data_IF_457968924773
#
_entry.id   IF_457968924773
#
_cell.length_a   1.000
_cell.length_b   1.000
_cell.length_c   1.000
_cell.angle_alpha   90.00
_cell.angle_beta   90.00
_cell.angle_gamma   90.00
#
_symmetry.space_group_name_H-M   'P 1'
#
loop_
_entity.id
_entity.type
_entity.pdbx_description
1 polymer ?
#
# COMPACT_ATOMS: atom_id res chain seq x y z
N UNK A 1 11.40 17.84 5.21
CA UNK A 1 11.25 16.44 4.79
C UNK A 1 11.43 16.91 3.02
N UNK A 2 12.29 16.17 2.76
CA UNK A 2 12.21 16.06 0.92
C UNK A 2 11.89 14.57 0.84
N UNK A 3 10.64 14.65 -0.15
CA UNK A 3 10.44 13.29 -0.47
C UNK A 3 11.01 13.22 -2.07
N UNK A 4 11.25 11.76 -2.13
CA UNK A 4 11.55 11.25 -3.63
C UNK A 4 10.04 10.87 -4.45
N UNK A 5 10.40 10.88 -5.63
CA UNK A 5 9.91 10.12 -7.42
C UNK A 5 8.89 8.98 -6.61
N UNK A 6 9.72 8.37 -5.25
CA UNK A 6 9.58 6.56 -4.99
C UNK A 6 9.08 6.74 -3.64
N UNK A 7 8.40 7.49 -3.72
CA UNK A 7 7.37 7.99 -2.56
C UNK A 7 8.34 7.48 -0.55
N UNK A 8 9.84 7.66 -0.70
CA UNK A 8 10.03 7.87 -0.22
C UNK A 8 10.82 8.90 0.32
N UNK A 9 11.69 9.31 1.25
CA UNK A 9 12.60 10.62 2.03
C UNK A 9 14.21 10.65 2.03
N UNK A 10 14.58 11.56 2.03
CA UNK A 10 16.16 11.92 2.23
C UNK A 10 16.10 11.79 3.77
N UNK A 11 17.53 10.35 4.22
CA UNK A 11 17.75 10.74 5.92
C UNK A 11 19.24 11.05 6.14
N UNK A 12 19.48 11.19 7.16
CA UNK A 12 20.79 11.34 7.67
C UNK A 12 21.19 10.16 8.83
N UNK A 13 22.06 9.35 8.29
CA UNK A 13 22.19 8.26 9.37
C UNK A 13 23.29 8.25 9.44
N UNK A 14 24.28 6.94 10.38
CA UNK A 14 25.31 7.27 10.67
C UNK A 14 26.47 6.73 9.43
N UNK A 15 25.67 6.10 8.37
CA UNK A 15 26.62 5.71 7.39
C UNK A 15 26.09 6.98 6.29
N UNK A 16 25.99 8.42 6.88
CA UNK A 16 25.39 9.68 5.73
C UNK A 16 24.10 9.90 5.20
N UNK A 17 24.21 9.93 3.97
CA UNK A 17 22.89 10.49 3.50
C UNK A 17 22.50 9.11 2.60
N UNK A 18 21.37 8.92 3.20
CA UNK A 18 20.35 7.62 2.72
C UNK A 18 18.63 8.01 2.29
N UNK A 19 18.47 7.16 1.33
CA UNK A 19 16.80 7.02 0.84
C UNK A 19 16.20 5.98 1.84
N UNK A 20 14.75 6.03 3.03
CA UNK A 20 14.03 5.71 3.25
C UNK A 20 12.83 5.63 3.22
N UNK A 21 11.93 4.59 2.79
CA UNK A 21 10.89 4.68 3.34
C UNK A 21 9.71 5.46 4.20
N UNK A 22 9.12 6.13 3.49
CA UNK A 22 8.16 6.13 4.80
C UNK A 22 7.81 5.70 6.68
N UNK A 23 7.47 4.78 6.04
CA UNK A 23 7.77 4.10 7.30
C UNK A 23 8.79 3.74 8.11
N UNK A 24 9.79 3.98 7.66
CA UNK A 24 11.32 4.15 8.57
C UNK A 24 11.16 4.78 9.42
N UNK A 25 10.15 6.37 8.86
CA UNK A 25 10.61 7.43 10.02
C UNK A 25 9.95 6.86 11.38
N UNK A 26 9.04 6.24 11.35
CA UNK A 26 8.61 5.78 12.27
C UNK A 26 8.85 4.49 13.44
N UNK A 27 9.00 3.43 12.47
CA UNK A 27 9.14 1.82 13.08
C UNK A 27 10.60 1.65 13.27
N UNK A 28 11.31 2.30 12.58
CA UNK A 28 13.12 2.89 12.58
C UNK A 28 13.69 4.16 13.17
N UNK A 29 12.90 4.95 13.36
CA UNK A 29 13.21 6.11 13.91
C UNK A 29 14.02 7.12 13.28
N UNK A 30 14.21 6.89 11.87
CA UNK A 30 14.70 7.61 10.94
C UNK A 30 14.61 8.66 11.41
N UNK A 31 15.28 10.05 11.18
CA UNK A 31 15.14 11.27 10.67
C UNK A 31 15.08 11.96 9.74
N UNK A 32 14.72 12.57 9.04
CA UNK A 32 14.81 13.29 7.81
C UNK A 32 15.69 14.18 7.85
N UNK A 33 16.52 14.08 6.50
CA UNK A 33 17.54 14.85 6.36
C UNK A 33 17.21 16.47 6.36
N UNK A 34 17.76 17.30 6.94
CA UNK A 34 17.81 18.64 6.91
C UNK A 34 18.98 19.48 6.16
N UNK A 35 18.04 20.51 5.84
CA UNK A 35 19.22 21.53 4.68
C UNK A 35 20.34 22.19 5.36
N UNK A 36 20.69 22.09 6.67
CA UNK A 36 21.90 22.45 7.25
C UNK A 36 22.84 20.75 6.77
N UNK A 37 22.24 19.87 7.18
CA UNK A 37 23.14 18.56 6.12
C UNK A 37 23.41 18.27 5.13
N UNK A 38 22.21 18.51 4.24
CA UNK A 38 22.57 18.66 2.58
C UNK A 38 23.41 19.49 2.59
N UNK A 39 23.63 21.08 3.12
CA UNK A 39 24.62 22.15 2.60
C UNK A 39 25.46 21.41 3.22
N UNK A 40 25.97 20.78 4.51
CA UNK A 40 27.08 20.13 4.95
C UNK A 40 27.68 18.83 4.28
N UNK A 41 26.92 18.43 3.40
CA UNK A 41 27.38 17.67 2.08
C UNK A 41 27.44 18.15 0.77
N UNK A 42 27.84 18.92 0.79
CA UNK A 42 27.89 20.14 -0.48
C UNK A 42 26.84 20.28 -1.63
N UNK A 43 25.66 19.67 -1.05
CA UNK A 43 24.43 19.96 -2.07
C UNK A 43 24.16 21.31 -1.63
N UNK A 44 23.83 22.24 -3.25
CA UNK A 44 22.82 23.65 -3.37
C UNK A 44 21.44 22.84 -3.98
N UNK A 45 20.74 23.73 -3.10
CA UNK A 45 18.99 23.91 -3.90
C UNK A 45 18.99 24.05 -5.05
N UNK A 46 19.12 23.76 -5.71
CA UNK A 46 17.86 24.23 -7.42
C UNK A 46 16.44 24.11 -7.60
N UNK A 47 15.72 24.90 -7.41
CA UNK A 47 14.16 25.26 -7.80
C UNK A 47 13.80 25.16 -9.20
N UNK A 48 13.07 23.76 -9.51
CA UNK A 48 12.84 23.79 -10.90
C UNK A 48 11.48 24.54 -11.21
N UNK A 49 10.97 24.74 -12.09
CA UNK A 49 9.71 25.57 -12.83
C UNK A 49 8.65 24.79 -12.50
N UNK A 50 8.44 23.81 -11.98
CA UNK A 50 7.20 23.09 -11.55
C UNK A 50 7.62 23.49 -9.60
N UNK A 51 7.89 23.71 -9.08
CA UNK A 51 8.24 24.49 -7.95
C UNK A 51 9.21 22.80 -7.28
N UNK A 52 9.20 21.81 -7.63
CA UNK A 52 10.17 20.67 -7.03
C UNK A 52 11.52 20.89 -7.24
N UNK A 53 12.08 20.87 -5.96
CA UNK A 53 14.00 20.78 -5.97
C UNK A 53 15.03 20.02 -6.38
N UNK A 54 15.74 20.30 -7.33
CA UNK A 54 17.15 19.41 -7.54
C UNK A 54 18.16 19.42 -6.51
N UNK A 55 19.04 19.16 -6.06
CA UNK A 55 19.75 18.73 -5.26
C UNK A 55 21.06 18.66 -5.90
N UNK A 56 21.92 19.95 -5.95
CA UNK A 56 23.27 19.64 -6.79
C UNK A 56 24.28 19.79 -5.86
N UNK A 57 25.25 18.91 -6.54
CA UNK A 57 26.64 19.06 -5.93
C UNK A 57 27.45 18.61 -7.60
N UNK A 58 28.44 20.09 -7.41
CA UNK A 58 29.31 20.19 -8.51
C UNK A 58 28.90 20.72 -9.98
N UNK A 59 28.37 19.84 -10.73
CA UNK A 59 27.43 19.94 -11.94
C UNK A 59 26.87 18.93 -12.21
N UNK A 60 26.37 17.87 -11.26
CA UNK A 60 25.51 17.02 -11.18
C UNK A 60 24.62 16.83 -10.63
N UNK A 61 23.66 16.68 -9.89
CA UNK A 61 22.20 16.50 -9.09
C UNK A 61 21.85 15.13 -8.94
N UNK A 62 21.46 14.78 -7.56
CA UNK A 62 21.16 13.73 -6.94
C UNK A 62 20.18 13.26 -7.32
N UNK A 63 20.44 11.82 -7.68
CA UNK A 63 18.93 11.09 -8.55
C UNK A 63 18.20 10.01 -7.23
N UNK A 64 17.62 10.29 -6.92
CA UNK A 64 17.28 8.77 -6.44
C UNK A 64 16.86 7.32 -7.19
N UNK A 65 17.06 6.51 -6.83
CA UNK A 65 16.53 5.30 -7.17
C UNK A 65 15.73 4.28 -6.50
N UNK A 66 15.29 3.43 -7.63
CA UNK A 66 13.94 2.60 -6.62
C UNK A 66 14.55 1.39 -5.75
N UNK A 67 15.45 1.19 -5.48
CA UNK A 67 16.44 0.15 -4.72
C UNK A 67 16.49 1.40 -3.37
N UNK A 68 16.26 2.06 -3.29
CA UNK A 68 16.54 3.25 -2.02
C UNK A 68 18.08 3.60 -1.65
N UNK A 69 18.93 3.16 -3.14
CA UNK A 69 19.93 4.01 -3.38
C UNK A 69 20.16 5.20 -4.17
N UNK A 70 21.49 5.59 -4.44
CA UNK A 70 21.38 7.20 -5.05
C UNK A 70 22.54 7.05 -5.98
N UNK A 71 22.22 7.56 -7.43
CA UNK A 71 23.39 8.28 -7.83
C UNK A 71 23.32 9.70 -8.77
N UNK A 72 24.30 9.85 -9.20
CA UNK A 72 24.22 11.33 -10.08
C UNK A 72 23.87 11.59 -11.39
N UNK A 73 23.31 12.41 -11.53
CA UNK A 73 22.83 12.86 -13.19
C UNK A 73 23.28 14.30 -13.35
N UNK A 74 23.53 14.71 -14.62
CA UNK A 74 24.03 15.88 -15.00
C UNK A 74 22.82 16.72 -15.70
N UNK A 75 22.12 16.53 -15.42
CA UNK A 75 20.19 16.59 -15.77
C UNK A 75 19.23 16.86 -14.56
N UNK A 76 18.56 17.19 -14.81
CA UNK A 76 17.22 17.07 -13.96
C UNK A 76 15.76 16.71 -14.90
N UNK A 77 15.42 15.49 -14.31
CA UNK A 77 14.14 14.23 -14.76
C UNK A 77 13.33 14.35 -13.69
N UNK A 78 12.96 13.09 -13.69
CA UNK A 78 12.44 12.38 -12.61
C UNK A 78 12.63 11.98 -11.00
N UNK A 79 13.87 11.65 -11.71
CA UNK A 79 13.99 11.12 -10.11
C UNK A 79 15.36 12.39 -9.45
N UNK A 80 15.44 12.99 -10.36
CA UNK A 80 16.44 14.25 -9.34
C UNK A 80 15.55 15.63 -9.03
N UNK A 81 14.14 15.34 -8.85
CA UNK A 81 13.47 15.97 -8.66
C UNK A 81 12.56 15.95 -6.84
N UNK A 82 12.65 16.34 -6.20
CA UNK A 82 12.47 16.52 -4.64
C UNK A 82 11.25 17.38 -4.30
N UNK A 83 9.93 16.15 -3.71
CA UNK A 83 9.09 17.56 -2.82
C UNK A 83 9.58 18.11 -1.37
N UNK A 84 9.86 19.24 -1.56
CA UNK A 84 9.83 19.63 0.04
C UNK A 84 8.51 19.99 1.02
N UNK A 85 8.52 19.13 1.87
CA UNK A 85 7.43 18.82 2.44
C UNK A 85 7.35 19.52 3.77
N UNK A 86 6.99 19.87 4.62
CA UNK A 86 6.48 20.15 6.58
C UNK A 86 6.22 19.22 6.77
N UNK A 87 7.14 18.34 8.38
CA UNK A 87 6.95 17.06 8.99
C UNK A 87 5.70 17.33 9.56
N UNK A 88 4.96 18.39 9.90
CA UNK A 88 4.12 18.76 10.60
C UNK A 88 2.49 18.18 9.31
N UNK A 89 3.11 17.81 8.11
CA UNK A 89 1.95 17.03 7.52
C UNK A 89 2.04 15.38 7.38
N UNK A 90 2.67 15.51 8.53
CA UNK A 90 2.66 13.77 8.58
C UNK A 90 1.45 13.09 8.90
N UNK A 91 1.06 11.89 8.92
CA UNK A 91 0.08 11.25 9.31
C UNK A 91 0.28 10.72 10.88
N UNK A 92 -0.44 11.11 11.51
CA UNK A 92 -0.62 9.74 13.04
C UNK A 92 -0.07 8.53 12.62
N UNK A 93 0.75 7.92 13.21
CA UNK A 93 1.08 6.69 13.23
C UNK A 93 0.43 5.80 13.70
N UNK A 94 0.31 4.24 12.73
CA UNK A 94 -0.60 3.38 13.46
C UNK A 94 0.12 2.92 14.64
N UNK A 95 -0.59 2.66 16.28
CA UNK A 95 -0.14 2.05 17.10
C UNK A 95 0.30 0.86 17.34
N UNK A 96 1.14 0.01 17.87
CA UNK A 96 1.63 -1.34 17.87
C UNK A 96 0.10 -1.79 18.04
N UNK A 97 -0.65 -2.72 17.70
CA UNK A 97 -1.27 -3.70 18.15
C UNK A 97 -1.03 -4.82 18.57
N UNK A 98 -1.30 -5.71 19.59
CA UNK A 98 -1.02 -6.81 19.95
C UNK A 98 -0.92 -8.29 18.74
N UNK A 99 -0.22 -8.72 18.82
CA UNK A 99 0.43 -10.20 18.03
C UNK A 99 -0.26 -10.95 18.38
N UNK A 100 -1.68 -11.75 17.70
CA UNK A 100 -2.21 -12.95 17.45
C UNK A 100 -0.96 -14.42 17.16
N UNK A 101 -1.08 -14.98 18.05
CA UNK A 101 -0.67 -16.40 17.71
C UNK A 101 -1.05 -17.59 16.72
N UNK A 102 -2.32 -17.23 15.93
CA UNK A 102 -2.74 -17.83 14.72
C UNK A 102 -3.45 -17.05 13.89
N UNK A 103 -3.40 -17.20 12.78
CA UNK A 103 -4.39 -16.45 11.68
C UNK A 103 -6.07 -16.78 12.30
N UNK A 104 -6.77 -15.76 12.81
CA UNK A 104 -7.95 -16.19 12.85
C UNK A 104 -8.36 -16.57 11.67
N UNK A 105 -9.87 -17.15 12.00
CA UNK A 105 -10.44 -18.07 10.57
C UNK A 105 -11.78 -16.78 10.63
N UNK A 106 -11.01 -15.90 9.72
CA UNK A 106 -12.44 -14.53 9.20
C UNK A 106 -12.12 -14.61 8.17
N UNK A 107 -13.07 -14.45 7.23
CA UNK A 107 -12.98 -13.90 5.43
C UNK A 107 -13.22 -12.73 5.52
N UNK A 108 -12.64 -11.75 5.16
CA UNK A 108 -12.98 -10.65 4.58
C UNK A 108 -13.11 -9.99 3.28
N UNK A 109 -14.14 -9.79 2.80
CA UNK A 109 -14.52 -8.96 1.67
C UNK A 109 -14.82 -7.61 1.76
N UNK A 110 -14.34 -6.67 1.04
CA UNK A 110 -14.83 -5.36 0.26
C UNK A 110 -15.47 -5.11 -0.58
N UNK A 111 -16.57 -4.61 -0.66
CA UNK A 111 -17.07 -3.87 -1.50
C UNK A 111 -18.06 -2.56 -1.31
N UNK A 112 -19.09 -2.05 -2.51
CA UNK A 112 -19.46 -1.04 -2.58
C UNK A 112 -21.31 -1.66 -1.71
N UNK A 113 -21.97 -0.26 -1.13
CA UNK A 113 -23.12 -0.92 -0.74
C UNK A 113 -24.34 -1.53 -1.82
N UNK A 114 -24.14 -2.77 -2.30
CA UNK A 114 -24.96 -3.22 -3.52
C UNK A 114 -26.39 -4.16 -2.67
N UNK A 115 -27.41 -3.53 -3.57
CA UNK A 115 -28.63 -3.86 -3.53
C UNK A 115 -28.64 -5.34 -3.42
N UNK A 116 -28.05 -5.82 -4.52
CA UNK A 116 -27.86 -7.55 -5.36
C UNK A 116 -25.90 -7.83 -5.14
N UNK A 117 -25.99 -8.93 -4.19
CA UNK A 117 -24.80 -9.19 -4.67
C UNK A 117 -23.95 -9.50 -6.21
N UNK A 118 -25.26 -10.12 -7.01
CA UNK A 118 -24.12 -10.08 -8.66
C UNK A 118 -23.24 -9.12 -8.94
N UNK A 119 -22.14 -9.69 -9.85
CA UNK A 119 -22.28 -10.99 -10.00
C UNK A 119 -21.52 -11.91 -9.10
N UNK A 120 -21.35 -11.59 -7.88
CA UNK A 120 -20.35 -12.39 -6.97
C UNK A 120 -20.76 -13.31 -6.19
N UNK A 121 -22.09 -13.28 -6.47
CA UNK A 121 -22.89 -14.46 -5.26
C UNK A 121 -22.04 -15.94 -5.53
N UNK A 122 -22.32 -16.67 -6.59
CA UNK A 122 -21.76 -18.35 -7.03
C UNK A 122 -20.53 -17.48 -6.76
N UNK A 123 -19.22 -17.01 -6.43
CA UNK A 123 -18.17 -16.95 -6.05
C UNK A 123 -18.13 -16.90 -4.40
N UNK A 124 -19.16 -16.35 -3.98
CA UNK A 124 -19.04 -16.05 -2.14
C UNK A 124 -19.43 -17.59 -1.73
N UNK A 125 -20.70 -18.07 -2.76
CA UNK A 125 -21.12 -19.23 -1.42
C UNK A 125 -20.18 -20.42 -1.87
N UNK A 126 -19.78 -20.56 -3.27
CA UNK A 126 -18.19 -21.59 -3.52
C UNK A 126 -17.06 -20.83 -2.22
N UNK A 127 -16.98 -19.78 -1.86
CA UNK A 127 -15.92 -20.00 -0.88
C UNK A 127 -16.55 -20.06 0.69
N UNK A 128 -17.58 -19.97 1.03
CA UNK A 128 -18.31 -20.19 2.15
C UNK A 128 -18.53 -21.74 2.12
N UNK A 129 -18.47 -22.46 1.16
CA UNK A 129 -18.86 -23.37 1.35
C UNK A 129 -17.81 -24.47 1.39
N UNK A 130 -17.02 -24.18 0.88
CA UNK A 130 -15.26 -24.94 0.82
C UNK A 130 -14.63 -24.39 2.18
N UNK A 131 -14.83 -23.29 3.07
CA UNK A 131 -14.22 -22.94 4.25
C UNK A 131 -15.51 -22.52 5.39
N UNK A 132 -16.20 -23.77 5.87
CA UNK A 132 -17.46 -23.80 6.79
C UNK A 132 -17.21 -23.44 8.63
N UNK A 133 -16.13 -23.01 8.25
CA UNK A 133 -15.36 -22.90 10.00
C UNK A 133 -14.43 -21.40 10.42
N UNK A 134 -14.84 -20.94 8.90
CA UNK A 134 -14.42 -19.48 8.95
C UNK A 134 -15.53 -18.42 9.12
N UNK A 135 -15.86 -17.35 9.90
CA UNK A 135 -16.88 -16.35 9.82
C UNK A 135 -16.67 -15.61 8.63
N UNK A 136 -17.62 -14.96 7.88
CA UNK A 136 -17.32 -14.46 6.68
C UNK A 136 -18.17 -13.00 7.42
N UNK A 137 -17.51 -11.62 6.63
CA UNK A 137 -17.61 -10.64 6.85
C UNK A 137 -17.32 -9.57 5.34
N UNK A 138 -18.58 -9.09 5.14
CA UNK A 138 -18.94 -8.27 4.24
C UNK A 138 -18.28 -6.98 4.65
N UNK A 139 -17.59 -6.05 4.55
CA UNK A 139 -17.51 -4.40 4.24
C UNK A 139 -17.62 -3.55 3.48
N UNK A 140 -18.56 -2.44 4.17
CA UNK A 140 -19.08 -1.34 3.06
C UNK A 140 -18.63 0.11 3.43
N UNK A 141 -18.76 0.80 2.86
CA UNK A 141 -18.44 2.36 3.40
C UNK A 141 -19.43 2.64 4.64
N UNK A 142 -20.35 2.06 4.46
CA UNK A 142 -21.30 2.80 5.77
C UNK A 142 -22.36 1.21 5.73
N UNK A 143 -22.80 0.98 7.17
CA UNK A 143 -23.52 0.03 7.55
C UNK A 143 -22.71 -1.15 8.87
N UNK A 144 -23.59 -2.31 8.56
CA UNK A 144 -23.46 -3.00 10.15
C UNK A 144 -21.74 -3.29 9.83
N UNK A 145 -21.33 -3.16 9.04
CA UNK A 145 -19.68 -3.85 8.63
C UNK A 145 -19.13 -2.38 8.35
N UNK A 146 -18.81 -0.96 8.83
CA UNK A 146 -19.20 -0.20 8.19
C UNK A 146 -17.39 0.02 8.33
N UNK A 147 -16.85 0.47 7.48
CA UNK A 147 -15.32 0.86 7.57
C UNK A 147 -14.73 2.28 8.27
N UNK A 148 -15.98 3.62 7.52
CA UNK A 148 -15.61 4.19 8.35
C UNK A 148 -16.18 4.53 9.92
N UNK A 149 -16.54 3.42 10.16
CA UNK A 149 -17.14 3.36 11.88
C UNK A 149 -15.67 2.45 12.35
N UNK A 150 -15.28 1.47 11.71
CA UNK A 150 -14.07 0.87 12.11
C UNK A 150 -12.84 1.52 12.13
N UNK A 151 -12.60 2.01 11.39
CA UNK A 151 -11.44 3.44 11.08
C UNK A 151 -11.72 4.44 12.46
N UNK A 152 -12.77 4.40 12.53
CA UNK A 152 -13.00 5.63 13.75
C UNK A 152 -12.64 5.03 14.79
N UNK A 153 -13.19 3.90 15.41
CA UNK A 153 -12.91 3.10 16.51
C UNK A 153 -11.75 2.63 16.64
N UNK A 154 -10.89 2.33 15.90
CA UNK A 154 -9.78 1.89 16.11
C UNK A 154 -7.87 2.84 15.78
N UNK A 155 -8.85 3.51 15.06
CA UNK A 155 -7.74 4.46 14.62
C UNK A 155 -7.48 6.08 14.75
N UNK A 156 -8.55 6.28 15.11
CA UNK A 156 -9.36 7.60 15.22
C UNK A 156 -9.45 8.85 14.41
N UNK A 157 -9.79 9.79 14.83
CA UNK A 157 -9.77 10.57 13.89
C UNK A 157 -9.29 10.59 12.69
N UNK A 158 -7.98 10.95 13.02
CA UNK A 158 -6.92 11.68 12.31
C UNK A 158 -6.91 10.90 10.97
N UNK A 159 -6.67 9.51 11.12
CA UNK A 159 -7.13 8.33 10.29
C UNK A 159 -8.36 8.38 9.08
N UNK A 160 -9.08 8.64 10.29
CA UNK A 160 -10.90 8.86 9.23
C UNK A 160 -10.55 10.29 8.72
N UNK A 161 -9.99 11.06 8.69
CA UNK A 161 -10.10 12.40 8.17
C UNK A 161 -9.24 12.31 6.75
N UNK A 162 -8.13 11.77 6.74
CA UNK A 162 -7.44 11.24 5.70
C UNK A 162 -8.05 9.99 4.82
N UNK A 163 -9.00 9.13 5.37
CA UNK A 163 -9.82 8.08 4.41
C UNK A 163 -10.83 8.92 3.76
N UNK A 164 -11.56 9.72 4.42
CA UNK A 164 -12.21 10.48 4.13
C UNK A 164 -11.83 11.71 2.63
N UNK A 165 -10.53 11.82 2.60
CA UNK A 165 -9.84 12.69 1.45
C UNK A 165 -9.54 12.04 0.41
N UNK A 166 -9.31 10.80 0.46
CA UNK A 166 -9.41 9.54 -0.96
C UNK A 166 -10.71 10.14 -1.62
N UNK A 167 -10.30 10.85 -2.91
CA UNK A 167 -11.23 11.03 -3.79
C UNK A 167 -12.03 9.86 -4.23
N UNK A 168 -13.60 9.69 -4.01
CA UNK A 168 -14.44 9.14 -4.23
C UNK A 168 -14.61 7.88 -5.61
N UNK A 169 -14.14 8.60 -6.45
CA UNK A 169 -14.05 7.90 -7.50
C UNK A 169 -12.74 6.82 -7.39
N UNK A 170 -11.78 6.89 -6.78
CA UNK A 170 -10.61 5.92 -6.33
C UNK A 170 -10.81 5.20 -5.21
N UNK A 171 -12.28 4.62 -5.43
CA UNK A 171 -12.67 3.39 -4.51
C UNK A 171 -11.48 2.28 -4.40
N UNK A 172 -10.47 2.15 -5.16
CA UNK A 172 -9.16 1.40 -5.11
C UNK A 172 -8.49 1.52 -3.75
N UNK A 173 -8.17 2.34 -3.87
CA UNK A 173 -7.34 3.20 -3.18
C UNK A 173 -7.98 3.07 -1.21
N UNK A 174 -9.55 3.38 -1.33
CA UNK A 174 -10.35 2.85 -0.09
C UNK A 174 -10.32 1.58 0.34
N UNK A 175 -10.39 0.64 -0.92
CA UNK A 175 -10.49 -0.74 -0.60
C UNK A 175 -8.96 -1.40 -0.17
N UNK A 176 -8.01 -1.21 -0.76
CA UNK A 176 -6.71 -1.04 -0.52
C UNK A 176 -6.50 -0.31 1.11
N UNK A 177 -6.62 0.85 1.48
CA UNK A 177 -6.55 1.34 3.13
C UNK A 177 -6.74 0.54 4.01
N UNK A 178 -8.37 0.40 3.31
CA UNK A 178 -9.30 -0.48 4.31
C UNK A 178 -8.80 -2.37 4.80
N UNK A 179 -8.48 -2.54 3.83
CA UNK A 179 -7.69 -3.93 3.78
C UNK A 179 -6.57 -4.22 4.73
N UNK A 180 -5.68 -2.84 4.56
CA UNK A 180 -4.37 -3.18 5.83
C UNK A 180 -5.01 -2.86 6.81
N UNK A 181 -5.92 -2.34 7.66
CA UNK A 181 -6.29 -1.48 8.54
C UNK A 181 -7.48 -2.50 9.54
N UNK A 182 -8.34 -3.42 8.45
CA UNK A 182 -8.85 -4.18 9.26
C UNK A 182 -7.97 -5.39 9.70
N UNK A 183 -7.22 -6.16 8.34
CA UNK A 183 -6.20 -7.32 8.73
C UNK A 183 -5.37 -6.55 9.75
N UNK A 184 -4.90 -5.75 9.73
CA UNK A 184 -3.91 -5.38 10.85
C UNK A 184 -4.62 -5.63 12.49
N UNK A 185 -5.83 -5.41 13.00
CA UNK A 185 -6.69 -5.36 13.86
C UNK A 185 -7.37 -6.61 14.10
N UNK A 186 -7.86 -7.09 13.12
CA UNK A 186 -8.46 -8.70 13.35
C UNK A 186 -7.83 -9.74 12.79
N UNK A 187 -6.80 -9.58 12.35
CA UNK A 187 -6.53 -10.75 11.61
C UNK A 187 -7.26 -10.94 10.47
N UNK A 188 -6.66 -12.60 10.08
CA UNK A 188 -7.59 -13.43 9.04
C UNK A 188 -7.27 -13.51 7.54
N UNK A 189 -8.16 -13.56 6.70
CA UNK A 189 -8.35 -13.60 5.17
C UNK A 189 -8.74 -12.43 4.39
N UNK A 190 -7.67 -11.80 3.79
CA UNK A 190 -8.92 -10.68 2.82
C UNK A 190 -8.55 -11.13 1.46
N UNK A 191 -9.53 -11.17 1.00
CA UNK A 191 -9.76 -11.18 -0.45
C UNK A 191 -10.68 -10.27 -1.36
N UNK A 192 -10.22 -9.76 -3.05
CA UNK A 192 -10.75 -9.23 -3.47
C UNK A 192 -12.75 -10.20 -4.08
N UNK A 193 -13.43 -9.28 -3.94
CA UNK A 193 -14.80 -10.08 -4.19
C UNK A 193 -14.49 -10.83 -5.52
N UNK A 194 -13.35 -10.47 -6.98
CA UNK A 194 -13.43 -10.90 -7.76
C UNK A 194 -12.48 -11.94 -7.84
N UNK A 195 -11.65 -12.13 -6.80
CA UNK A 195 -11.19 -13.76 -6.32
C UNK A 195 -11.78 -14.87 -5.52
N UNK A 196 -11.07 -15.90 -5.92
CA UNK A 196 -11.44 -16.79 -5.22
C UNK A 196 -10.47 -17.75 -4.60
N UNK A 197 -10.75 -18.39 -3.28
CA UNK A 197 -10.11 -19.85 -2.95
C UNK A 197 -10.95 -21.07 -3.25
N UNK A 198 -9.72 -21.27 -4.52
CA UNK A 198 -10.18 -22.77 -5.20
C UNK A 198 -9.95 -24.13 -3.92
N UNK A 199 -8.73 -24.18 -3.24
CA UNK A 199 -8.45 -25.02 -2.09
C UNK A 199 -8.71 -24.14 -0.80
N UNK A 200 -9.63 -25.49 -0.23
CA UNK A 200 -9.70 -25.11 1.48
C UNK A 200 -8.82 -24.13 2.18
N UNK A 201 -8.67 -23.28 2.79
CA UNK A 201 -7.73 -22.44 3.55
C UNK A 201 -7.27 -23.44 4.50
N UNK A 202 -8.01 -24.10 4.88
CA UNK A 202 -7.43 -25.68 5.97
C UNK A 202 -5.63 -25.98 5.61
N UNK A 203 -5.65 -26.02 4.10
CA UNK A 203 -5.20 -26.71 3.42
C UNK A 203 -4.03 -25.73 2.99
N UNK A 204 -4.15 -24.71 3.07
CA UNK A 204 -3.12 -23.60 2.33
C UNK A 204 -2.67 -22.79 3.82
N UNK A 205 -3.39 -23.00 5.13
CA UNK A 205 -2.67 -21.87 5.85
C UNK A 205 -1.91 -22.71 7.30
N UNK A 206 -1.09 -22.97 7.36
CA UNK A 206 -0.57 -23.95 8.58
C UNK A 206 -0.73 -22.78 9.90
N UNK A 207 -0.47 -24.40 11.06
CA UNK A 207 -0.77 -23.23 12.08
C UNK A 207 0.04 -22.28 12.71
N UNK A 208 1.53 -22.40 12.20
CA UNK A 208 2.80 -21.10 12.22
C UNK A 208 2.69 -20.66 11.44
N UNK A 209 2.29 -20.14 10.84
CA UNK A 209 1.95 -19.03 9.82
C UNK A 209 1.62 -17.77 10.28
N UNK A 210 2.19 -16.90 9.79
CA UNK A 210 1.70 -15.45 10.73
C UNK A 210 1.50 -14.19 9.69
N UNK A 211 2.55 -14.47 8.62
CA UNK A 211 1.79 -13.38 7.41
C UNK A 211 2.23 -13.99 5.85
N UNK A 212 1.33 -14.50 5.17
CA UNK A 212 1.12 -14.92 3.90
C UNK A 212 1.23 -13.91 2.93
N UNK A 213 1.97 -13.83 1.83
CA UNK A 213 2.24 -12.93 0.37
C UNK A 213 2.31 -14.33 -0.91
N UNK A 214 1.50 -13.42 -1.58
CA UNK A 214 1.92 -14.56 -3.48
C UNK A 214 2.38 -13.31 -4.31
N UNK A 215 3.25 -13.32 -5.43
CA UNK A 215 3.59 -12.62 -6.28
C UNK A 215 2.64 -12.91 -7.85
N UNK A 216 3.05 -11.99 -8.52
CA UNK A 216 2.44 -12.77 -10.15
C UNK A 216 3.44 -13.52 -10.41
N UNK A 217 3.37 -14.59 -10.59
CA UNK A 217 3.94 -15.73 -11.43
C UNK A 217 5.09 -15.64 -12.30
N UNK A 218 4.56 -14.92 -13.17
CA UNK A 218 5.29 -14.59 -14.34
C UNK A 218 5.09 -12.43 -14.19
N UNK A 219 6.92 -12.05 -14.14
CA UNK A 219 6.45 -10.42 -14.28
C UNK A 219 5.29 -10.21 -15.14
N UNK A 220 4.07 -9.47 -15.14
CA UNK A 220 2.99 -9.16 -15.90
C UNK A 220 3.42 -7.83 -16.23
N UNK A 221 4.01 -7.14 -15.20
CA UNK A 221 4.21 -5.32 -15.63
C UNK A 221 5.28 -4.88 -14.88
N UNK A 222 6.38 -4.65 -15.26
CA UNK A 222 7.40 -3.78 -14.76
C UNK A 222 7.59 -2.83 -14.69
N UNK A 223 7.11 -2.36 -13.25
CA UNK A 223 7.14 -0.87 -12.94
C UNK A 223 8.24 -0.53 -12.28
N UNK A 224 8.71 0.81 -12.77
CA UNK A 224 9.92 1.22 -12.66
C UNK A 224 10.35 1.54 -11.03
N UNK A 225 9.53 1.92 -10.17
CA UNK A 225 9.29 1.47 -8.34
C UNK A 225 9.75 -0.27 -8.32
N UNK A 226 9.61 -0.98 -8.88
CA UNK A 226 10.19 -2.33 -8.78
C UNK A 226 11.22 -3.18 -9.47
N UNK A 227 11.86 -2.72 -10.25
CA UNK A 227 12.48 -2.95 -11.45
C UNK A 227 13.69 -3.92 -10.58
N UNK A 228 14.17 -3.19 -9.57
CA UNK A 228 15.26 -4.14 -8.85
C UNK A 228 15.22 -5.43 -8.24
N UNK A 229 13.61 -5.60 -8.38
CA UNK A 229 13.16 -6.80 -7.37
C UNK A 229 12.88 -8.15 -8.11
N UNK A 230 13.65 -8.99 -8.47
CA UNK A 230 13.91 -10.11 -9.10
C UNK A 230 12.65 -10.92 -9.77
N UNK A 231 11.96 -11.36 -8.37
CA UNK A 231 10.61 -12.31 -8.16
C UNK A 231 9.42 -11.18 -8.48
N UNK A 232 9.82 -9.66 -9.15
CA UNK A 232 8.35 -8.74 -9.24
C UNK A 232 7.42 -8.46 -7.98
N UNK A 233 6.66 -8.46 -8.09
CA UNK A 233 5.48 -7.06 -7.23
C UNK A 233 4.78 -8.57 -6.45
N UNK A 234 4.24 -8.41 -5.15
CA UNK A 234 3.59 -9.01 -4.29
C UNK A 234 1.98 -8.52 -4.36
N UNK A 235 0.77 -9.58 -4.45
CA UNK A 235 -0.22 -9.07 -4.65
C UNK A 235 -0.58 -8.28 -3.46
N UNK A 236 -1.47 -7.65 -3.34
CA UNK A 236 -2.35 -6.96 -1.66
C UNK A 236 -4.02 -7.40 -2.50
N UNK A 237 -4.40 -7.86 -3.55
CA UNK A 237 -5.86 -8.57 -3.85
C UNK A 237 -5.52 -9.86 -2.82
N UNK A 238 -4.97 -10.50 -1.93
CA UNK A 238 -4.42 -11.30 -0.78
C UNK A 238 -4.05 -10.70 0.24
N UNK A 239 -4.52 -10.50 1.54
CA UNK A 239 -3.68 -10.34 2.31
C UNK A 239 -4.05 -11.27 3.23
N UNK A 240 -3.44 -11.81 4.28
CA UNK A 240 -3.37 -13.37 5.04
C UNK A 240 -2.68 -12.82 6.32
N UNK A 241 -3.09 -12.70 7.30
CA UNK A 241 -2.14 -12.44 8.56
C UNK A 241 -2.59 -12.39 9.85
N UNK A 242 -1.89 -12.62 11.10
CA UNK A 242 -2.55 -12.75 12.29
C UNK A 242 -2.65 -11.05 12.90
N UNK A 243 -3.69 -10.88 13.43
CA UNK A 243 -3.71 -9.65 14.18
C UNK A 243 -2.03 -8.93 14.86
N UNK A 244 -1.96 -7.73 14.51
CA UNK A 244 -0.92 -7.32 14.55
C UNK A 244 0.74 -7.16 13.98
N UNK A 245 0.72 -7.77 13.05
CA UNK A 245 1.79 -8.48 12.35
C UNK A 245 2.48 -7.03 11.97
N UNK A 246 3.82 -6.81 12.27
CA UNK A 246 4.44 -5.26 11.88
C UNK A 246 4.96 -5.07 10.62
N UNK A 247 4.67 -6.23 9.77
CA UNK A 247 4.87 -5.86 8.40
C UNK A 247 3.82 -5.19 7.80
N UNK A 248 2.34 -5.62 8.42
CA UNK A 248 1.28 -4.81 8.14
C UNK A 248 1.06 -3.56 8.47
N UNK A 249 1.31 -3.15 9.46
CA UNK A 249 1.66 -1.82 10.17
C UNK A 249 2.58 -0.89 9.37
N UNK A 250 3.69 -1.71 9.31
CA UNK A 250 4.66 -0.88 7.97
C UNK A 250 3.85 -0.53 6.99
N UNK A 251 3.22 -1.60 6.18
CA UNK A 251 2.27 -1.38 4.99
C UNK A 251 1.28 -0.03 5.43
N UNK A 252 0.66 -0.22 6.24
CA UNK A 252 -0.51 0.84 6.76
C UNK A 252 0.52 2.48 6.93
N UNK A 253 1.54 2.79 7.72
CA UNK A 253 2.19 3.61 7.32
C UNK A 253 2.97 4.18 6.40
N UNK A 254 3.09 3.53 5.99
CA UNK A 254 3.37 3.84 4.66
C UNK A 254 2.70 4.36 3.62
N UNK A 255 1.49 3.84 3.36
CA UNK A 255 -0.03 3.89 2.50
C UNK A 255 -0.27 5.17 3.57
N UNK A 256 -0.78 5.38 4.26
CA UNK A 256 -1.18 6.81 5.62
C UNK A 256 -0.04 7.70 5.04
N UNK A 257 1.22 7.76 4.93
CA UNK A 257 2.29 8.96 4.51
C UNK A 257 2.18 9.24 3.04
N UNK A 258 1.99 8.20 2.02
CA UNK A 258 1.86 8.33 0.72
C UNK A 258 0.49 9.33 0.33
N UNK A 259 -0.47 8.95 1.13
CA UNK A 259 -2.05 9.71 1.28
C UNK A 259 -1.87 11.00 1.71
N UNK A 260 -0.91 11.39 2.90
CA UNK A 260 -1.24 12.81 3.80
C UNK A 260 -0.33 13.69 2.56
N UNK A 261 1.00 12.93 1.85
CA UNK A 261 1.61 13.84 1.35
C UNK A 261 1.57 13.69 0.31
N UNK A 262 0.73 13.39 -0.39
CA UNK A 262 0.30 13.16 -2.08
C UNK A 262 0.25 14.07 -2.28
N UNK A 263 1.21 14.52 -3.60
CA UNK A 263 1.47 15.14 -4.25
C UNK A 263 1.45 15.12 -6.03
N UNK A 264 0.31 15.54 -7.08
CA UNK A 264 0.57 15.03 -8.39
C UNK A 264 2.01 15.10 -9.20
N UNK A 265 2.95 15.91 -9.15
CA UNK A 265 3.57 16.02 -9.67
C UNK A 265 5.01 14.91 -9.28
N UNK A 266 4.70 14.43 -8.04
CA UNK A 266 5.37 13.53 -7.95
C UNK A 266 4.79 12.09 -8.55
N UNK A 267 3.44 11.64 -7.35
CA UNK A 267 2.63 10.53 -7.73
C UNK A 267 1.71 10.26 -9.11
N UNK A 268 2.04 11.30 -9.84
CA UNK A 268 1.06 11.27 -10.58
C UNK A 268 -0.61 10.79 -10.41
N UNK A 269 -1.40 11.01 -11.27
CA UNK A 269 -2.84 10.42 -11.42
C UNK A 269 -3.03 9.43 -12.02
N UNK A 270 -4.39 8.85 -11.96
CA UNK A 270 -4.62 7.80 -12.54
C UNK A 270 -4.13 5.82 -12.02
N UNK A 271 -4.24 5.33 -12.72
CA UNK A 271 -3.52 3.75 -12.44
C UNK A 271 -1.93 3.69 -11.57
N UNK A 272 -0.98 3.99 -12.43
CA UNK A 272 0.47 4.34 -11.97
C UNK A 272 0.44 4.83 -10.02
N UNK A 273 -0.16 5.99 -10.31
CA UNK A 273 -0.20 6.71 -9.21
C UNK A 273 -1.34 5.63 -7.93
N UNK A 274 -2.54 5.26 -8.51
CA UNK A 274 -3.10 4.62 -7.79
C UNK A 274 -2.08 3.20 -6.68
N UNK A 275 -1.30 2.62 -8.07
CA UNK A 275 -0.37 1.32 -7.43
C UNK A 275 0.23 1.76 -6.82
N UNK A 276 0.94 2.99 -7.03
CA UNK A 276 1.91 3.42 -6.29
C UNK A 276 1.60 4.50 -4.70
N UNK A 277 0.33 4.22 -4.39
CA UNK A 277 -0.04 5.43 -3.05
C UNK A 277 -0.67 4.36 -2.25
N UNK A 278 -1.26 3.20 -2.37
CA UNK A 278 -1.87 2.41 -1.77
C UNK A 278 -1.76 1.03 -2.48
N UNK A 279 -1.76 0.74 -3.63
CA UNK A 279 -2.14 -0.30 -4.10
C UNK A 279 -0.91 -1.38 -4.08
N UNK A 280 -0.31 -2.76 -5.21
CA UNK A 280 0.51 -3.51 -4.43
C UNK A 280 2.16 -2.65 -5.17
N UNK A 281 1.94 -1.80 -5.72
CA UNK A 281 3.78 -1.18 -5.35
C UNK A 281 4.12 -0.96 -3.65
N UNK A 282 2.93 0.12 -3.59
CA UNK A 282 3.44 0.59 -2.17
C UNK A 282 3.54 -0.62 -0.98
N UNK A 283 2.74 -1.48 -1.17
CA UNK A 283 2.91 -3.14 -0.38
C UNK A 283 4.12 -3.79 -0.47
N UNK A 284 4.42 -3.74 -1.65
CA UNK A 284 5.62 -4.09 -2.20
C UNK A 284 7.03 -4.03 -1.56
N UNK A 285 7.34 -2.31 -2.01
CA UNK A 285 7.86 -1.58 -1.17
C UNK A 285 8.17 -1.61 0.78
N UNK A 286 7.02 -1.30 0.65
CA UNK A 286 6.97 -1.58 2.51
C UNK A 286 7.47 -2.99 3.18
N UNK A 287 7.07 -3.98 2.49
CA UNK A 287 7.68 -5.29 2.86
C UNK A 287 8.88 -5.43 2.22
N UNK A 288 9.52 -5.44 1.75
CA UNK A 288 10.86 -5.54 1.36
C UNK A 288 11.80 -4.98 1.60
N UNK A 289 11.67 -3.46 2.40
CA UNK A 289 12.50 -2.94 2.81
C UNK A 289 12.45 -2.94 4.27
N UNK A 290 11.86 -3.86 4.52
CA UNK A 290 11.93 -4.51 5.94
C UNK A 290 13.18 -4.77 6.52
N UNK A 291 13.82 -4.75 7.63
CA UNK A 291 14.90 -5.09 7.75
C UNK A 291 14.89 -6.38 8.72
N UNK A 292 14.04 -6.23 9.56
CA UNK A 292 13.84 -7.49 10.39
C UNK A 292 13.19 -8.57 9.86
N UNK A 293 13.27 -9.93 10.38
CA UNK A 293 12.91 -11.08 10.29
C UNK A 293 11.36 -10.98 10.05
N UNK A 294 10.88 -11.45 9.53
CA UNK A 294 9.36 -10.99 8.34
C UNK A 294 7.79 -12.01 8.79
N UNK A 295 8.62 -13.08 9.23
CA UNK A 295 7.67 -14.45 10.01
C UNK A 295 6.56 -14.63 8.37
N UNK A 296 7.47 -14.31 7.63
CA UNK A 296 6.24 -14.44 6.06
C UNK A 296 6.45 -15.62 5.27
N UNK A 297 5.72 -16.12 4.86
CA UNK A 297 5.80 -17.12 3.75
C UNK A 297 5.31 -16.97 2.68
N UNK A 298 6.05 -16.73 1.47
CA UNK A 298 5.58 -16.62 0.07
C UNK A 298 4.58 -17.92 -0.20
N UNK A 299 3.53 -17.61 -0.85
CA UNK A 299 2.92 -18.70 -1.33
C UNK A 299 2.89 -18.37 -3.07
N UNK A 300 2.36 -19.81 -3.76
CA UNK A 300 2.36 -20.10 -5.11
C UNK A 300 0.82 -19.93 -5.40
N UNK A 301 0.12 -18.83 -5.92
CA UNK A 301 -1.01 -18.45 -6.16
C UNK A 301 -1.61 -20.17 -6.95
N UNK A 302 -1.15 -20.51 -7.87
CA UNK A 302 -1.83 -21.83 -8.15
C UNK A 302 -1.93 -23.08 -7.66
N UNK A 303 -0.58 -23.46 -6.47
CA UNK A 303 -0.84 -24.21 -5.65
C UNK A 303 -1.46 -24.25 -4.70
N UNK A 304 -1.66 -22.74 -4.14
CA UNK A 304 -2.38 -22.96 -2.69
C UNK A 304 -3.82 -22.48 -3.69
N UNK A 305 -4.49 -22.31 -4.49
CA UNK A 305 -5.71 -22.14 -4.99
C UNK A 305 -6.20 -20.84 -4.91
N UNK A 306 -5.29 -20.13 -4.36
CA UNK A 306 -5.69 -18.26 -4.32
C UNK A 306 -5.66 -17.66 -5.55
N UNK A 307 -6.90 -17.45 -6.13
CA UNK A 307 -6.45 -16.72 -7.65
C UNK A 307 -8.00 -15.95 -7.62
N UNK A 308 -6.30 -14.72 -8.47
CA UNK A 308 -6.89 -13.45 -8.06
C UNK A 308 -7.87 -12.81 -9.29
N UNK A 309 -8.72 -13.97 -10.15
CA UNK A 309 -9.52 -13.65 -10.84
C UNK A 309 -10.41 -15.44 -10.90
N UNK A 310 -11.83 -15.17 -10.38
CA UNK A 310 -12.51 -16.20 -10.21
C UNK A 310 -13.32 -17.03 -11.77
N UNK A 311 -12.93 -18.08 -12.06
CA UNK A 311 -14.09 -18.10 -13.06
C UNK A 311 -15.26 -18.23 -13.13
N UNK A 312 -15.65 -18.22 -11.76
CA UNK A 312 -17.36 -18.17 -11.39
C UNK A 312 -17.82 -16.68 -11.62
N UNK A 313 -16.99 -15.85 -11.70
CA UNK A 313 -17.37 -14.08 -11.67
C UNK A 313 -17.50 -13.66 -13.25
N UNK A 314 -18.84 -13.97 -13.76
CA UNK A 314 -19.39 -13.57 -15.20
C UNK A 314 -19.20 -12.23 -15.44
N UNK A 315 -19.08 -12.15 -16.72
CA UNK A 315 -18.63 -10.77 -17.14
C UNK A 315 -17.03 -10.02 -17.03
N UNK A 316 -17.23 -8.63 -17.02
CA UNK A 316 -16.22 -7.76 -16.68
C UNK A 316 -16.54 -7.54 -15.40
N UNK A 317 -15.73 -7.83 -14.51
CA UNK A 317 -15.92 -7.11 -13.49
C UNK A 317 -15.80 -5.62 -13.07
N UNK A 318 -15.25 -4.98 -14.28
CA UNK A 318 -15.13 -3.28 -14.29
C UNK A 318 -16.57 -2.78 -14.51
N UNK A 319 -17.59 -3.50 -15.63
CA UNK A 319 -18.35 -3.17 -16.36
C UNK A 319 -19.22 -3.01 -14.67
N UNK A 320 -19.50 -3.40 -13.72
CA UNK A 320 -20.62 -3.96 -13.06
C UNK A 320 -20.22 -2.54 -11.84
N UNK A 321 -19.06 -1.73 -12.11
CA UNK A 321 -18.95 -0.87 -11.35
C UNK A 321 -19.12 0.38 -12.30
N UNK A 322 -20.51 0.81 -11.65
CA UNK A 322 -21.30 2.57 -12.56
C UNK A 322 -20.44 3.62 -12.46
N UNK A 323 -18.92 3.15 -12.14
CA UNK A 323 -17.88 4.43 -12.08
C UNK A 323 -16.95 4.39 -13.27
N UNK A 324 -15.73 4.96 -13.54
CA UNK A 324 -14.91 4.61 -14.46
C UNK A 324 -13.74 4.19 -13.65
N UNK A 325 -13.22 3.16 -14.17
CA UNK A 325 -12.48 2.34 -13.51
C UNK A 325 -11.15 3.60 -13.57
N UNK A 326 -10.25 3.69 -12.35
CA UNK A 326 -9.26 4.41 -11.46
C UNK A 326 -8.12 4.44 -13.07
N UNK A 327 -8.02 3.09 -13.41
CA UNK A 327 -6.52 3.45 -14.38
C UNK A 327 -7.07 4.79 -15.67
N UNK A 328 -8.68 5.24 -15.99
CA UNK A 328 -8.76 6.11 -16.75
C UNK A 328 -9.15 7.91 -16.55
N UNK A 329 -8.78 7.33 -14.78
CA UNK A 329 -8.81 8.92 -14.39
C UNK A 329 -7.61 9.89 -14.41
N UNK A 330 -8.08 11.18 -14.82
CA UNK A 330 -7.02 12.05 -14.24
C UNK A 330 -6.87 13.14 -13.60
N UNK A 331 -8.15 12.90 -12.61
CA UNK A 331 -8.09 13.50 -11.38
C UNK A 331 -7.25 13.37 -10.02
N UNK A 332 -7.14 14.01 -9.40
CA UNK A 332 -6.44 14.11 -7.91
C UNK A 332 -6.88 13.00 -7.40
N UNK A 333 -6.05 11.92 -6.78
CA UNK A 333 -5.93 10.90 -6.07
C UNK A 333 -6.64 11.65 -4.18
N UNK A 334 -6.27 12.01 -4.32
CA UNK A 334 -5.90 12.60 -2.80
C UNK A 334 -7.07 14.23 -2.81
N UNK A 335 -8.35 14.95 -2.30
CA UNK A 335 -8.72 15.65 -2.30
C UNK A 335 -7.99 16.55 -1.38
N UNK A 336 -8.02 18.11 -1.31
CA UNK A 336 -7.41 19.04 -0.05
C UNK A 336 -8.42 18.47 0.71
N UNK A 337 -7.87 19.32 2.12
CA UNK A 337 -8.17 19.82 3.42
C UNK A 337 -9.16 20.22 2.92
N UNK A 338 -10.68 20.18 3.82
CA UNK A 338 -11.67 21.25 3.78
C UNK A 338 -11.75 21.69 4.75
#
# INVERSE_FOLDING_TARGET
>A
MLITFFNSFLAITDNGLEQRDFCAFYDDWVKPATWSDLKNLGFAREYQSDGLVALKRGNDYLSARPDLGFTTQDNVSGWERFLEVDEGKLPCFVKKHPFTETIPKIIHQIGYKIDSKEPFEENLDHIIYHNPDYDYKYWTEFGDNSIMRFIYDHYGMDVLKLFDRINPDYGAICADLARYLIIYVLGGIYLDLKSVIVNPLKDVIRKDDKFLVGKWGAITETHPDLCHISDGEYLNAFVISVAGHPLLRRVINQVLCNISLYDRRIAGVGRVATLKTSGPIAFTRAITSYPGKTNMREIHLKNSGLLPYSPLVKGNHIDHYKRPHYSKLETDLILPAV
#
